data_IF_943877586263
#
_entry.id   IF_943877586263
#
_cell.length_a   1.000
_cell.length_b   1.000
_cell.length_c   1.000
_cell.angle_alpha   90.00
_cell.angle_beta   90.00
_cell.angle_gamma   90.00
#
_symmetry.space_group_name_H-M   'P 1'
#
loop_
_entity.id
_entity.type
_entity.pdbx_description
1 polymer ?
#
# COMPACT_ATOMS: atom_id res chain seq x y z
N UNK A 1 1.94 22.47 -6.11
CA UNK A 1 0.38 23.25 -6.49
C UNK A 1 -0.67 21.66 -5.74
N UNK A 2 -0.83 22.29 -4.85
CA UNK A 2 -2.12 21.64 -3.63
C UNK A 2 -2.91 21.08 -4.83
N UNK A 3 -3.55 19.76 -5.52
CA UNK A 3 -4.42 19.33 -5.60
C UNK A 3 -6.06 20.05 -5.43
N UNK A 4 -6.76 20.40 -6.36
CA UNK A 4 -8.57 20.59 -5.41
C UNK A 4 -8.52 19.93 -4.46
N UNK A 5 -9.29 20.16 -3.39
CA UNK A 5 -10.05 19.35 -2.24
C UNK A 5 -11.39 18.57 -3.32
N UNK A 6 -11.30 17.53 -4.07
CA UNK A 6 -11.66 16.57 -4.61
C UNK A 6 -12.08 15.06 -3.28
N UNK A 7 -13.38 15.36 -3.53
CA UNK A 7 -13.97 14.32 -2.18
C UNK A 7 -13.43 13.20 -2.46
N UNK A 8 -13.43 12.64 -1.05
CA UNK A 8 -12.39 11.75 -1.03
C UNK A 8 -13.29 10.23 -1.25
N UNK A 9 -12.53 9.37 -2.24
CA UNK A 9 -12.95 8.18 -3.05
C UNK A 9 -13.65 7.14 -1.73
N UNK A 10 -12.88 6.97 -0.30
CA UNK A 10 -13.14 6.57 0.70
C UNK A 10 -12.82 8.02 1.62
N UNK A 11 -14.39 7.04 2.78
CA UNK A 11 -13.92 8.02 3.96
C UNK A 11 -14.62 7.16 5.04
N UNK A 12 -13.59 6.84 6.21
CA UNK A 12 -13.74 6.04 7.42
C UNK A 12 -13.96 7.07 8.66
N UNK A 13 -15.25 6.83 9.06
CA UNK A 13 -15.32 7.81 10.68
C UNK A 13 -15.80 6.77 11.45
N UNK A 14 -14.51 7.12 12.79
CA UNK A 14 -14.67 5.88 13.99
C UNK A 14 -15.50 4.32 13.71
N UNK A 15 -14.77 4.03 12.39
CA UNK A 15 -14.72 3.28 12.17
C UNK A 15 -14.54 2.01 13.57
N UNK A 16 -15.56 0.93 13.96
CA UNK A 16 -15.09 -0.65 14.97
C UNK A 16 -15.52 -1.26 14.09
N UNK A 17 -14.51 -2.89 14.19
CA UNK A 17 -14.69 -4.13 14.74
C UNK A 17 -14.66 -4.72 15.25
N UNK A 18 -15.91 -5.26 16.80
CA UNK A 18 -15.10 -6.12 17.71
C UNK A 18 -15.81 -7.67 17.62
N UNK A 19 -15.25 -8.35 17.17
CA UNK A 19 -15.73 -10.24 17.65
C UNK A 19 -15.96 -10.42 18.86
N UNK A 20 -17.03 -11.10 18.96
CA UNK A 20 -17.36 -11.90 20.02
C UNK A 20 -18.89 -12.04 20.25
N UNK A 21 -19.35 -12.59 21.38
CA UNK A 21 -20.83 -12.68 21.46
C UNK A 21 -21.71 -11.43 21.73
N UNK A 22 -22.57 -9.99 21.19
CA UNK A 22 -23.55 -9.05 21.60
C UNK A 22 -22.17 -7.98 21.17
N UNK A 23 -21.33 -7.88 20.52
CA UNK A 23 -20.13 -7.08 20.55
C UNK A 23 -20.45 -5.59 20.09
N UNK A 24 -21.79 -5.31 19.56
CA UNK A 24 -22.16 -4.04 19.45
C UNK A 24 -22.67 -3.14 20.86
N UNK A 25 -23.05 -4.26 21.36
CA UNK A 25 -24.13 -4.01 22.85
C UNK A 25 -22.95 -3.66 23.86
N UNK A 26 -21.89 -4.36 24.02
CA UNK A 26 -20.99 -4.69 24.90
C UNK A 26 -19.85 -2.97 24.38
N UNK A 27 -19.84 -2.80 23.27
CA UNK A 27 -19.33 -1.72 22.69
C UNK A 27 -19.20 -0.85 23.20
N UNK A 28 -20.97 -0.66 22.84
CA UNK A 28 -21.80 0.78 23.61
C UNK A 28 -21.98 0.73 24.63
N UNK A 29 -21.73 -0.21 25.54
CA UNK A 29 -21.91 -0.34 27.16
C UNK A 29 -19.99 0.46 27.57
N UNK A 30 -19.04 -0.55 26.90
CA UNK A 30 -18.05 -0.01 27.21
C UNK A 30 -17.60 1.64 27.20
N UNK A 31 -17.88 2.37 25.64
CA UNK A 31 -17.82 3.20 25.34
C UNK A 31 -18.48 4.20 26.37
N UNK A 32 -19.56 3.58 27.06
CA UNK A 32 -20.25 4.82 27.71
C UNK A 32 -19.76 4.52 28.83
N UNK A 33 -19.40 3.51 29.68
CA UNK A 33 -18.65 3.43 30.73
C UNK A 33 -16.68 4.23 31.07
N UNK A 34 -16.73 4.59 29.97
CA UNK A 34 -15.21 5.13 29.56
C UNK A 34 -15.44 6.60 29.05
N UNK A 35 -16.49 7.15 29.21
CA UNK A 35 -16.78 8.18 28.31
C UNK A 35 -16.47 8.81 27.43
N UNK A 36 -16.45 7.42 26.42
CA UNK A 36 -16.55 7.58 24.73
C UNK A 36 -14.56 7.08 24.49
N UNK A 37 -13.92 7.38 25.53
CA UNK A 37 -12.22 7.07 25.28
C UNK A 37 -12.21 5.80 24.62
N UNK A 38 -11.53 5.58 23.23
CA UNK A 38 -11.62 4.41 22.20
C UNK A 38 -10.31 3.48 23.23
N UNK A 39 -9.62 3.99 23.57
CA UNK A 39 -8.30 3.17 24.44
C UNK A 39 -9.09 2.36 25.50
N UNK A 40 -9.58 3.08 26.25
CA UNK A 40 -10.21 2.07 27.59
C UNK A 40 -11.47 1.56 27.43
N UNK A 41 -11.98 1.59 26.35
CA UNK A 41 -13.16 0.94 26.13
C UNK A 41 -12.76 -0.23 25.20
N UNK A 42 -11.51 -0.17 24.72
CA UNK A 42 -11.12 -1.56 24.10
C UNK A 42 -9.84 -2.28 24.98
N UNK A 43 -9.66 -1.78 26.13
CA UNK A 43 -9.28 -2.35 27.29
C UNK A 43 -10.69 -3.54 27.75
N UNK A 44 -11.47 -2.36 28.37
CA UNK A 44 -12.72 -3.43 28.83
C UNK A 44 -13.30 -4.53 27.98
N UNK A 45 -13.24 -4.32 26.74
CA UNK A 45 -13.68 -5.10 26.17
C UNK A 45 -13.12 -6.52 25.64
N UNK A 46 -12.11 -6.09 26.16
CA UNK A 46 -10.90 -7.32 26.14
C UNK A 46 -11.08 -8.05 27.68
N UNK A 47 -11.20 -7.34 28.59
CA UNK A 47 -11.41 -7.83 29.90
C UNK A 47 -12.90 -8.76 30.09
N UNK A 48 -13.65 -8.36 29.01
CA UNK A 48 -14.98 -9.26 29.10
C UNK A 48 -14.52 -10.10 27.84
N UNK A 49 -13.69 -10.86 27.27
CA UNK A 49 -13.54 -11.77 26.64
C UNK A 49 -13.83 -11.37 25.25
N UNK A 50 -13.98 -10.04 24.67
CA UNK A 50 -13.68 -9.76 23.36
C UNK A 50 -12.72 -8.82 22.42
N UNK A 51 -12.62 -9.37 21.19
CA UNK A 51 -11.55 -9.01 20.15
C UNK A 51 -11.79 -7.48 19.45
N UNK A 52 -11.32 -6.34 20.07
CA UNK A 52 -11.70 -5.37 19.19
C UNK A 52 -10.31 -5.26 18.34
N UNK A 53 -10.91 -5.68 16.90
CA UNK A 53 -9.89 -6.09 15.43
C UNK A 53 -9.89 -4.45 15.40
N UNK A 54 -10.21 -3.67 15.46
CA UNK A 54 -10.75 -2.34 14.90
C UNK A 54 -11.17 -1.50 15.69
N UNK A 55 -10.16 -0.28 15.98
CA UNK A 55 -10.42 0.33 17.69
C UNK A 55 -10.67 2.22 16.71
N UNK A 56 -11.58 2.47 16.51
CA UNK A 56 -12.00 4.14 16.39
C UNK A 56 -11.05 4.65 15.16
N UNK A 57 -11.39 3.76 14.13
CA UNK A 57 -10.28 4.25 12.67
C UNK A 57 -10.68 5.48 12.36
N UNK A 58 -10.35 6.45 11.94
CA UNK A 58 -10.75 7.63 11.26
C UNK A 58 -9.40 7.78 10.30
N UNK A 59 -10.05 8.01 9.04
CA UNK A 59 -9.02 8.58 7.68
C UNK A 59 -10.01 8.31 6.65
N UNK A 60 -9.01 9.06 5.50
CA UNK A 60 -9.76 9.68 4.42
C UNK A 60 -8.88 9.22 3.17
N UNK A 61 -9.05 8.85 2.12
CA UNK A 61 -8.50 8.15 1.02
C UNK A 61 -9.00 9.06 -0.39
N UNK A 62 -8.08 9.66 -1.03
CA UNK A 62 -8.58 10.45 -2.17
C UNK A 62 -7.79 10.05 -2.92
N UNK A 63 -8.84 10.51 -4.31
CA UNK A 63 -9.31 9.63 -5.63
C UNK A 63 -8.20 9.74 -6.76
N UNK A 64 -8.05 8.24 -6.75
CA UNK A 64 -6.73 8.06 -7.65
C UNK A 64 -5.08 7.54 -6.51
N UNK A 65 -5.03 8.02 -5.19
CA UNK A 65 -4.36 7.65 -4.40
C UNK A 65 -4.15 6.24 -4.20
N UNK A 66 -2.62 5.85 -4.24
CA UNK A 66 -2.50 4.35 -3.55
C UNK A 66 -2.29 4.68 -1.91
N UNK A 67 -3.09 3.88 -1.18
CA UNK A 67 -2.92 4.44 -0.08
C UNK A 67 -2.52 3.21 0.48
N UNK A 68 -1.04 2.95 1.45
CA UNK A 68 -1.19 1.88 2.30
C UNK A 68 -1.28 1.16 3.56
N UNK A 69 -1.95 0.94 4.02
CA UNK A 69 -1.85 -0.15 5.42
C UNK A 69 -1.09 -0.71 5.75
N UNK A 70 -0.33 -0.92 6.78
CA UNK A 70 1.14 -1.56 6.97
C UNK A 70 0.69 -1.81 8.95
N UNK A 71 1.45 -2.63 9.03
CA UNK A 71 1.82 -3.47 10.89
C UNK A 71 2.04 -4.68 11.12
N UNK A 72 2.13 -4.95 12.00
CA UNK A 72 2.53 -6.37 12.37
C UNK A 72 1.30 -7.47 12.29
N UNK A 73 1.73 -8.77 11.81
CA UNK A 73 0.31 -10.01 11.86
C UNK A 73 -0.55 -9.52 13.13
N UNK A 74 -1.96 -9.53 13.02
CA UNK A 74 -2.60 -9.00 14.30
C UNK A 74 -2.94 -7.82 14.45
N UNK A 75 -2.61 -6.68 13.26
CA UNK A 75 -2.91 -5.64 13.96
C UNK A 75 -4.47 -5.17 13.35
N UNK A 76 -4.89 -6.03 13.09
CA UNK A 76 -6.85 -5.06 12.56
C UNK A 76 -6.61 -4.94 10.86
N UNK A 77 -4.86 -5.11 10.14
CA UNK A 77 -5.47 -4.55 8.62
C UNK A 77 -6.31 -5.53 7.96
N UNK A 78 -6.55 -6.67 7.57
CA UNK A 78 -7.24 -7.61 6.76
C UNK A 78 -8.73 -7.31 7.30
N UNK A 79 -8.63 -6.97 8.81
CA UNK A 79 -9.96 -6.80 9.45
C UNK A 79 -10.47 -5.29 8.82
N UNK A 80 -9.77 -4.71 8.56
CA UNK A 80 -10.25 -2.73 8.36
C UNK A 80 -10.70 -3.11 6.71
N UNK A 81 -9.89 -4.00 6.18
CA UNK A 81 -10.04 -3.39 4.66
C UNK A 81 -11.47 -4.40 4.44
N UNK A 82 -11.58 -5.52 4.99
CA UNK A 82 -12.92 -6.17 5.14
C UNK A 82 -14.04 -5.19 5.57
N UNK A 83 -13.65 -4.57 6.27
CA UNK A 83 -15.08 -3.58 6.83
C UNK A 83 -15.58 -2.68 5.23
N UNK A 84 -13.97 -2.17 5.12
CA UNK A 84 -14.24 -0.96 3.67
C UNK A 84 -14.83 -1.57 2.63
N UNK A 85 -14.24 -2.94 2.18
CA UNK A 85 -14.84 -3.27 0.86
C UNK A 85 -16.37 -4.26 1.47
N UNK A 86 -17.20 -4.33 2.84
CA UNK A 86 -18.36 -4.61 2.79
C UNK A 86 -18.37 -6.39 3.11
N UNK A 87 -17.05 -6.54 2.98
CA UNK A 87 -17.03 -8.34 3.05
C UNK A 87 -17.59 -8.89 4.35
N UNK A 88 -17.20 -8.08 5.36
CA UNK A 88 -17.35 -8.37 6.81
C UNK A 88 -18.35 -7.03 7.19
N UNK A 89 -20.11 -7.37 8.38
CA UNK A 89 -20.28 -6.09 8.86
C UNK A 89 -19.28 -5.53 9.97
N UNK A 90 -18.70 -4.05 9.51
CA UNK A 90 -18.18 -3.29 10.37
C UNK A 90 -19.30 -3.13 11.72
N UNK A 91 -18.73 -3.11 13.47
CA UNK A 91 -19.72 -2.66 14.23
C UNK A 91 -20.13 -1.88 14.06
N UNK A 92 -19.55 -0.28 14.28
CA UNK A 92 -19.95 1.10 14.32
C UNK A 92 -19.28 1.92 13.56
N UNK A 93 -19.36 2.93 13.35
CA UNK A 93 -18.75 3.93 12.45
C UNK A 93 -19.47 4.20 11.50
N UNK A 94 -19.26 5.03 10.38
CA UNK A 94 -19.72 5.11 9.14
C UNK A 94 -18.03 4.96 7.65
N UNK A 95 -18.91 4.15 7.03
CA UNK A 95 -17.74 4.15 5.75
C UNK A 95 -18.62 4.59 4.67
N UNK A 96 -17.98 5.76 3.72
CA UNK A 96 -18.58 6.34 2.66
C UNK A 96 -17.63 5.47 1.44
N UNK A 97 -17.92 5.36 0.55
CA UNK A 97 -17.63 5.06 -0.78
C UNK A 97 -17.92 5.79 -2.73
N UNK A 98 -17.09 6.74 -2.47
CA UNK A 98 -17.17 8.14 -3.20
C UNK A 98 -18.74 8.89 -2.70
N UNK A 99 -18.70 9.11 -1.67
CA UNK A 99 -19.97 9.45 -1.17
C UNK A 99 -20.93 9.04 -0.09
N UNK A 100 -21.06 7.80 -0.94
CA UNK A 100 -22.38 6.74 -0.56
C UNK A 100 -22.05 5.95 0.75
N UNK A 101 -22.54 5.91 1.73
CA UNK A 101 -22.44 5.23 3.27
C UNK A 101 -23.02 3.85 2.61
N UNK A 102 -21.83 2.92 2.56
CA UNK A 102 -22.06 1.44 2.16
C UNK A 102 -22.40 0.77 3.96
N UNK A 103 -22.41 0.81 4.90
CA UNK A 103 -22.84 0.43 5.86
C UNK A 103 -24.39 -0.03 5.76
N UNK A 104 -25.56 1.82 5.12
CA UNK A 104 -26.85 1.46 5.29
C UNK A 104 -27.04 1.30 3.64
N UNK A 105 -26.53 0.72 2.64
CA UNK A 105 -27.13 0.45 1.19
C UNK A 105 -27.46 -0.99 1.77
N UNK A 106 -28.43 -0.94 0.22
CA UNK A 106 -29.01 -2.51 0.30
C UNK A 106 -28.03 -3.60 -0.23
N UNK A 107 -28.57 -4.56 -0.23
CA UNK A 107 -28.06 -5.63 -0.19
C UNK A 107 -28.03 -5.96 -1.84
N UNK A 108 -28.97 -5.33 -2.94
CA UNK A 108 -28.85 -5.27 -4.06
C UNK A 108 -27.56 -4.35 -4.67
N UNK A 109 -27.40 -3.14 -3.83
CA UNK A 109 -26.50 -1.70 -4.37
C UNK A 109 -25.47 -2.73 -3.89
N UNK A 110 -24.72 -3.11 -3.07
CA UNK A 110 -24.03 -3.80 -2.69
C UNK A 110 -23.21 -4.84 -3.74
N UNK A 111 -24.00 -5.68 -4.25
CA UNK A 111 -24.08 -6.43 -5.69
C UNK A 111 -23.17 -5.37 -6.51
N UNK A 112 -23.81 -4.38 -7.52
CA UNK A 112 -23.47 -3.60 -8.24
C UNK A 112 -22.68 -2.58 -7.99
N UNK A 113 -22.01 -2.13 -6.61
CA UNK A 113 -20.79 -1.75 -6.38
C UNK A 113 -19.19 -2.91 -6.60
N UNK A 114 -20.10 -4.22 -5.92
CA UNK A 114 -18.65 -5.22 -6.42
C UNK A 114 -18.69 -5.79 -7.44
N UNK A 115 -19.82 -5.48 -8.52
CA UNK A 115 -19.61 -5.96 -9.72
C UNK A 115 -18.80 -4.63 -10.52
N UNK A 116 -18.84 -3.88 -10.36
CA UNK A 116 -18.74 -2.81 -11.35
C UNK A 116 -17.28 -1.28 -10.83
N UNK A 117 -17.05 -1.62 -9.39
CA UNK A 117 -16.46 -0.27 -9.13
C UNK A 117 -15.32 -0.87 -8.14
N UNK A 118 -15.48 -1.82 -7.17
CA UNK A 118 -14.49 -2.58 -6.49
C UNK A 118 -13.97 -3.66 -7.29
N UNK A 119 -12.40 -3.67 -6.96
CA UNK A 119 -12.03 -5.25 -7.27
C UNK A 119 -11.15 -5.58 -5.95
N UNK A 120 -10.27 -6.37 -5.60
CA UNK A 120 -10.38 -7.23 -4.40
C UNK A 120 -9.20 -8.27 -5.05
N UNK A 121 -8.60 -8.03 -4.41
CA UNK A 121 -6.67 -9.44 -4.27
C UNK A 121 -6.67 -9.94 -2.82
N UNK A 122 -6.83 -11.29 -2.57
CA UNK A 122 -6.78 -11.72 -1.15
C UNK A 122 -5.49 -12.41 -1.17
N UNK A 123 -4.91 -12.49 0.36
CA UNK A 123 -3.68 -12.93 0.37
C UNK A 123 -3.77 -14.61 0.01
N UNK A 124 -5.34 -15.47 0.24
CA UNK A 124 -5.57 -16.61 -0.48
C UNK A 124 -6.26 -16.48 -1.79
N UNK A 125 -5.10 -17.39 -2.34
CA UNK A 125 -5.76 -17.05 -3.72
C UNK A 125 -7.62 -17.10 -4.70
N UNK A 126 -8.43 -17.86 -3.60
CA UNK A 126 -10.15 -17.88 -3.94
C UNK A 126 -9.95 -18.43 -5.50
N UNK A 127 -9.28 -19.03 -5.52
CA UNK A 127 -9.28 -19.67 -6.93
C UNK A 127 -10.32 -21.06 -7.13
N UNK A 128 -11.13 -20.86 -8.28
CA UNK A 128 -12.18 -21.87 -8.52
C UNK A 128 -11.35 -23.04 -9.03
N UNK A 129 -11.30 -23.69 -8.29
CA UNK A 129 -10.50 -25.42 -8.56
C UNK A 129 -10.96 -26.13 -10.31
N UNK A 130 -12.14 -25.90 -10.39
CA UNK A 130 -12.93 -26.72 -11.33
C UNK A 130 -13.41 -25.28 -12.74
N UNK A 131 -12.19 -24.14 -12.80
CA UNK A 131 -12.29 -23.30 -13.51
C UNK A 131 -10.27 -23.50 -13.81
N UNK A 132 -11.03 -23.23 -15.38
CA UNK A 132 -9.28 -23.23 -16.18
C UNK A 132 -8.87 -21.80 -15.61
N UNK A 133 -7.34 -21.24 -15.78
CA UNK A 133 -6.78 -19.76 -15.38
C UNK A 133 -7.35 -18.39 -16.08
N UNK A 134 -7.61 -18.93 -17.42
CA UNK A 134 -8.47 -17.87 -17.90
C UNK A 134 -9.60 -17.97 -18.19
N UNK A 135 -10.51 -18.65 -17.37
CA UNK A 135 -12.10 -19.18 -16.75
C UNK A 135 -11.83 -18.26 -15.59
N UNK A 136 -10.88 -18.44 -14.72
CA UNK A 136 -10.87 -18.24 -13.26
C UNK A 136 -10.59 -16.07 -13.63
N UNK A 137 -10.00 -15.53 -14.60
CA UNK A 137 -9.91 -14.27 -14.94
C UNK A 137 -10.87 -13.85 -15.57
N UNK A 138 -11.34 -14.45 -16.38
CA UNK A 138 -12.60 -13.77 -16.79
C UNK A 138 -13.94 -14.04 -16.00
N UNK A 139 -14.11 -14.79 -14.93
CA UNK A 139 -14.98 -15.02 -14.09
C UNK A 139 -15.98 -13.63 -13.40
N UNK A 140 -15.01 -12.46 -13.11
CA UNK A 140 -15.66 -11.01 -12.83
C UNK A 140 -16.79 -10.24 -14.22
N UNK A 141 -16.23 -10.62 -15.41
CA UNK A 141 -16.86 -10.24 -16.20
C UNK A 141 -17.74 -11.00 -16.73
N UNK A 142 -18.00 -12.16 -16.71
CA UNK A 142 -19.05 -12.98 -16.78
C UNK A 142 -20.10 -12.50 -16.02
N UNK A 143 -19.63 -12.03 -14.46
CA UNK A 143 -20.83 -11.68 -13.87
C UNK A 143 -21.44 -10.11 -14.32
N UNK A 144 -20.38 -9.71 -15.05
CA UNK A 144 -20.92 -8.53 -15.69
C UNK A 144 -22.08 -8.63 -16.67
N UNK A 145 -21.58 -9.53 -17.42
CA UNK A 145 -22.47 -9.92 -18.17
C UNK A 145 -21.68 -10.21 -20.18
N UNK A 146 -20.76 -9.94 -19.66
CA UNK A 146 -19.80 -10.14 -21.05
C UNK A 146 -19.60 -11.24 -22.07
N UNK A 147 -19.84 -11.26 -23.43
CA UNK A 147 -19.88 -12.21 -23.79
C UNK A 147 -18.66 -13.20 -23.56
N UNK A 148 -18.87 -14.37 -24.04
CA UNK A 148 -17.40 -15.67 -23.97
C UNK A 148 -16.29 -15.12 -24.63
N UNK A 149 -16.40 -15.13 -25.81
CA UNK A 149 -15.26 -14.75 -26.80
C UNK A 149 -14.62 -13.22 -26.00
N UNK A 150 -15.68 -11.78 -25.84
CA UNK A 150 -14.41 -10.96 -24.99
C UNK A 150 -14.00 -11.13 -23.78
N UNK A 151 -14.18 -12.19 -22.64
CA UNK A 151 -14.17 -12.33 -21.67
C UNK A 151 -13.00 -13.27 -21.67
N UNK A 152 -12.70 -13.83 -22.54
CA UNK A 152 -11.21 -15.08 -22.63
C UNK A 152 -10.31 -13.83 -23.34
N UNK A 153 -10.81 -13.07 -24.47
CA UNK A 153 -9.20 -12.45 -25.01
C UNK A 153 -8.96 -11.25 -23.80
N UNK A 154 -9.70 -10.88 -22.90
CA UNK A 154 -9.55 -9.85 -22.10
C UNK A 154 -8.51 -10.58 -20.64
N UNK A 155 -8.84 -11.94 -20.50
CA UNK A 155 -8.46 -12.74 -19.81
C UNK A 155 -6.58 -13.21 -20.05
N UNK A 156 -6.59 -13.93 -21.61
CA UNK A 156 -5.89 -13.38 -22.42
C UNK A 156 -4.45 -12.45 -22.14
N UNK A 157 -4.73 -11.10 -22.40
CA UNK A 157 -4.21 -9.92 -22.42
C UNK A 157 -3.68 -10.17 -20.89
N UNK A 158 -4.79 -9.69 -19.78
CA UNK A 158 -4.22 -9.65 -18.85
C UNK A 158 -2.84 -10.65 -17.82
N UNK A 159 -3.14 -11.97 -18.62
CA UNK A 159 -2.75 -13.36 -18.22
C UNK A 159 -0.98 -12.62 -18.68
N UNK A 160 -0.96 -12.39 -20.21
CA UNK A 160 0.20 -12.16 -20.40
C UNK A 160 0.64 -10.58 -19.79
N UNK A 161 0.39 -9.85 -19.26
CA UNK A 161 0.87 -9.17 -18.22
C UNK A 161 1.17 -9.89 -16.67
N UNK A 162 1.01 -10.58 -16.44
CA UNK A 162 1.67 -10.70 -14.89
C UNK A 162 2.15 -12.39 -15.48
N UNK A 163 2.65 -12.56 -17.09
CA UNK A 163 3.86 -13.52 -17.33
C UNK A 163 3.13 -15.03 -17.12
N UNK A 164 2.09 -14.96 -17.51
CA UNK A 164 1.46 -16.52 -17.76
C UNK A 164 0.43 -16.74 -18.76
N UNK A 165 0.94 -16.51 -19.73
CA UNK A 165 1.06 -16.40 -21.22
C UNK A 165 1.68 -17.86 -21.22
N UNK A 166 0.80 -18.77 -22.24
CA UNK A 166 0.88 -19.96 -22.41
C UNK A 166 0.22 -21.15 -21.13
N UNK A 167 0.13 -20.61 -20.43
CA UNK A 167 -1.25 -21.56 -18.80
C UNK A 167 -2.35 -20.90 -19.23
N UNK A 168 -3.50 -20.45 -19.69
CA UNK A 168 -4.42 -20.05 -19.85
C UNK A 168 -5.88 -21.16 -19.86
N UNK A 169 -5.12 -22.00 -20.59
CA UNK A 169 -6.30 -23.80 -20.16
C UNK A 169 -5.69 -24.12 -19.19
N UNK A 170 -4.82 -24.12 -18.26
CA UNK A 170 -4.10 -25.05 -17.11
C UNK A 170 -5.35 -24.63 -16.02
N UNK A 171 -5.38 -25.71 -15.21
CA UNK A 171 -6.52 -25.77 -13.82
C UNK A 171 -5.49 -25.10 -12.60
N UNK A 172 -6.36 -24.95 -11.74
CA UNK A 172 -5.01 -24.02 -10.36
C UNK A 172 -4.45 -25.14 -9.80
N UNK A 173 -4.42 -26.33 -9.51
CA UNK A 173 -3.71 -27.27 -9.48
C UNK A 173 -2.27 -27.68 -10.01
N UNK A 174 -2.39 -27.50 -11.39
CA UNK A 174 -1.32 -27.52 -11.88
C UNK A 174 -0.25 -26.42 -11.77
N UNK A 175 -0.46 -25.60 -11.16
CA UNK A 175 0.25 -24.42 -10.87
C UNK A 175 1.27 -24.19 -9.83
N UNK A 176 2.18 -23.82 -9.58
CA UNK A 176 2.80 -22.91 -8.49
C UNK A 176 2.14 -22.57 -7.63
N UNK A 177 2.62 -21.75 -6.24
CA UNK A 177 2.01 -20.83 -5.25
C UNK A 177 1.80 -19.54 -5.98
N UNK A 178 3.09 -19.38 -6.10
CA UNK A 178 3.23 -17.96 -7.14
C UNK A 178 2.47 -18.11 -8.04
N UNK A 179 2.18 -18.65 -9.23
CA UNK A 179 1.57 -18.59 -10.40
C UNK A 179 -0.35 -18.99 -9.40
N UNK A 180 -0.58 -18.89 -8.94
CA UNK A 180 -1.77 -18.92 -8.33
C UNK A 180 -2.36 -17.97 -7.85
N UNK A 181 -1.00 -17.00 -7.43
CA UNK A 181 -1.39 -15.60 -6.99
C UNK A 181 -1.56 -14.48 -8.39
N UNK A 182 -0.79 -15.02 -8.82
CA UNK A 182 -0.77 -14.02 -10.36
C UNK A 182 -1.82 -14.14 -11.28
N UNK A 183 -2.39 -15.57 -10.88
CA UNK A 183 -3.74 -15.69 -11.46
C UNK A 183 -5.30 -14.57 -10.70
N UNK A 184 -4.66 -14.94 -9.20
CA UNK A 184 -5.80 -13.48 -8.68
C UNK A 184 -5.90 -12.32 -8.72
N UNK A 185 -4.27 -11.52 -9.13
CA UNK A 185 -4.13 -10.24 -9.20
C UNK A 185 -4.59 -10.22 -10.55
N UNK A 186 -4.62 -10.74 -11.83
CA UNK A 186 -5.13 -11.03 -12.87
C UNK A 186 -6.55 -10.96 -13.27
N UNK A 187 -6.98 -11.89 -12.41
CA UNK A 187 -8.30 -11.55 -12.27
C UNK A 187 -9.01 -10.63 -11.43
N UNK A 188 -8.52 -9.07 -10.68
CA UNK A 188 -8.92 -8.39 -10.46
C UNK A 188 -8.43 -7.00 -11.16
N UNK A 189 -7.25 -7.12 -11.90
CA UNK A 189 -6.78 -6.61 -13.10
C UNK A 189 -8.14 -6.81 -14.37
N UNK A 190 -8.68 -7.66 -14.73
CA UNK A 190 -9.39 -8.00 -15.91
C UNK A 190 -10.59 -6.81 -15.54
N UNK A 191 -10.79 -6.92 -14.09
CA UNK A 191 -12.64 -5.85 -14.37
C UNK A 191 -12.11 -4.35 -14.74
N UNK A 192 -10.85 -3.63 -14.24
CA UNK A 192 -10.49 -2.33 -14.16
C UNK A 192 -11.42 -1.67 -13.48
N UNK A 193 -11.78 -1.89 -12.12
CA UNK A 193 -12.05 -1.47 -11.27
C UNK A 193 -12.08 0.41 -10.81
N UNK A 194 -12.77 0.85 -10.00
CA UNK A 194 -12.15 2.74 -9.80
C UNK A 194 -11.67 2.41 -8.61
N UNK A 195 -12.06 1.27 -7.66
CA UNK A 195 -11.35 1.07 -6.52
C UNK A 195 -10.45 -0.35 -6.42
N UNK A 196 -9.26 0.03 -6.23
CA UNK A 196 -8.50 -1.65 -6.10
C UNK A 196 -8.35 -2.04 -4.30
N UNK A 197 -8.96 -2.91 -3.55
CA UNK A 197 -8.74 -3.55 -2.83
C UNK A 197 -7.54 -4.67 -2.52
N UNK A 198 -6.24 -4.73 -1.68
CA UNK A 198 -5.24 -5.15 -1.86
C UNK A 198 -4.52 -5.95 -0.58
N UNK A 199 -4.97 -7.41 -0.35
CA UNK A 199 -4.32 -7.75 1.30
C UNK A 199 -3.40 -8.96 0.84
N UNK A 200 -2.72 -7.84 1.08
CA UNK A 200 -1.08 -8.92 1.25
C UNK A 200 -0.62 -9.46 -0.06
N UNK A 201 -0.94 -8.55 -1.68
CA UNK A 201 -1.20 -9.41 -2.93
C UNK A 201 0.21 -10.15 -3.31
N UNK A 202 1.18 -9.99 -2.74
CA UNK A 202 2.50 -10.56 -2.96
C UNK A 202 3.80 -10.95 -1.72
N UNK A 203 2.67 -11.50 -0.56
CA UNK A 203 3.50 -11.52 0.18
C UNK A 203 4.02 -13.06 -0.05
N UNK A 204 3.55 -14.14 -0.67
CA UNK A 204 3.93 -15.30 -1.21
C UNK A 204 4.70 -15.58 -2.13
N UNK A 205 5.04 -14.11 -2.95
CA UNK A 205 6.10 -14.39 -4.07
C UNK A 205 7.38 -14.24 -4.10
N UNK A 206 7.95 -14.80 -4.74
CA UNK A 206 9.67 -14.76 -5.27
C UNK A 206 9.97 -13.00 -4.83
N UNK A 207 11.41 -12.83 -4.52
CA UNK A 207 11.69 -11.55 -4.70
C UNK A 207 11.21 -10.96 -6.13
N UNK A 208 12.05 -11.69 -6.80
CA UNK A 208 12.04 -11.09 -8.51
C UNK A 208 10.76 -10.58 -8.82
N UNK A 209 9.71 -11.95 -9.22
CA UNK A 209 8.44 -12.08 -9.86
C UNK A 209 8.05 -10.67 -8.71
N UNK A 210 7.85 -10.63 -7.55
CA UNK A 210 7.43 -9.38 -6.21
C UNK A 210 7.63 -7.76 -7.16
N UNK A 211 9.31 -7.39 -7.80
CA UNK A 211 9.57 -6.60 -8.01
C UNK A 211 8.72 -6.30 -9.60
N UNK A 212 8.80 -7.28 -10.50
CA UNK A 212 7.58 -7.29 -11.50
C UNK A 212 6.54 -6.55 -11.21
N UNK A 213 5.66 -7.30 -10.47
CA UNK A 213 4.33 -6.94 -10.01
C UNK A 213 4.28 -5.97 -9.85
N UNK A 214 4.84 -5.17 -8.77
CA UNK A 214 5.33 -4.06 -8.23
C UNK A 214 5.42 -2.94 -9.22
N UNK A 215 5.96 -3.13 -10.23
CA UNK A 215 6.54 -2.25 -11.15
C UNK A 215 5.49 -1.75 -12.26
N UNK A 216 4.38 -3.30 -12.86
CA UNK A 216 3.38 -3.58 -13.49
C UNK A 216 2.40 -2.48 -12.77
N UNK A 217 1.92 -2.59 -11.75
CA UNK A 217 1.12 -1.52 -10.52
C UNK A 217 1.10 -0.73 -10.59
N UNK A 218 2.36 -0.11 -10.72
CA UNK A 218 2.80 1.41 -10.80
C UNK A 218 2.85 1.81 -12.47
N UNK A 219 3.21 0.96 -13.27
CA UNK A 219 2.77 1.32 -14.41
C UNK A 219 1.25 1.47 -15.02
N UNK A 220 0.44 0.09 -14.53
CA UNK A 220 -1.08 0.60 -14.57
C UNK A 220 -1.36 1.78 -13.82
N UNK A 221 -1.41 2.00 -12.48
CA UNK A 221 -1.74 3.37 -11.67
C UNK A 221 -1.26 4.34 -12.33
N UNK A 222 0.08 4.30 -13.25
CA UNK A 222 0.47 5.66 -13.63
C UNK A 222 -0.61 6.39 -14.94
N UNK A 223 -1.03 5.00 -15.61
CA UNK A 223 -2.22 5.62 -16.47
C UNK A 223 -3.25 5.42 -16.73
N UNK A 224 -4.24 4.98 -15.50
CA UNK A 224 -5.46 4.78 -15.21
C UNK A 224 -6.02 5.72 -13.79
N UNK A 225 -4.76 6.50 -12.61
CA UNK A 225 -5.18 6.81 -11.30
C UNK A 225 -6.59 5.97 -11.20
N UNK A 226 -5.86 4.70 -10.32
CA UNK A 226 -7.51 4.08 -10.05
C UNK A 226 -7.02 4.47 -8.17
N UNK A 227 -7.86 4.60 -7.56
CA UNK A 227 -7.83 4.46 -6.13
C UNK A 227 -7.76 2.76 -5.33
N UNK A 228 -6.61 2.94 -4.85
CA UNK A 228 -6.21 1.40 -4.35
C UNK A 228 -5.92 1.93 -2.62
N UNK A 229 -6.49 0.88 -2.30
CA UNK A 229 -6.10 0.31 -0.55
C UNK A 229 -5.24 -0.72 -0.30
N UNK A 230 -4.26 -0.58 0.09
CA UNK A 230 -2.96 -1.55 -0.13
C UNK A 230 -2.26 -1.87 1.16
N UNK A 231 -2.58 -3.41 1.59
CA UNK A 231 -1.77 -3.92 2.54
C UNK A 231 -0.66 -4.62 2.48
N UNK A 232 0.30 -4.16 3.59
CA UNK A 232 1.46 -5.14 3.43
C UNK A 232 1.97 -5.33 5.35
N UNK A 233 3.23 -5.84 5.43
CA UNK A 233 3.84 -6.10 6.62
C UNK A 233 5.64 -5.75 5.85
N UNK A 234 5.79 -5.38 4.66
CA UNK A 234 6.92 -4.79 3.67
C UNK A 234 6.81 -3.44 3.97
N UNK A 235 7.78 -2.62 5.06
CA UNK A 235 7.99 -1.27 4.76
C UNK A 235 8.78 -0.64 3.35
N UNK A 236 9.78 -1.39 2.64
CA UNK A 236 10.14 -1.31 1.20
C UNK A 236 8.82 -0.83 0.56
N UNK A 237 8.14 -2.02 0.60
CA UNK A 237 6.86 -2.46 -0.37
C UNK A 237 6.20 -0.73 -0.40
N UNK A 238 5.61 -0.31 0.88
CA UNK A 238 5.18 0.59 1.41
C UNK A 238 5.78 1.65 0.79
N UNK A 239 7.08 2.13 0.95
CA UNK A 239 7.39 3.25 0.71
C UNK A 239 8.12 3.00 -1.26
N UNK A 240 8.24 2.00 -1.75
CA UNK A 240 7.83 2.36 -2.94
C UNK A 240 6.35 2.51 -4.11
N UNK A 241 5.36 1.96 -3.49
CA UNK A 241 4.35 2.09 -3.57
C UNK A 241 3.16 3.07 -3.44
N UNK A 242 3.30 3.65 -2.34
CA UNK A 242 2.68 4.77 -1.19
C UNK A 242 2.44 5.93 -1.69
N UNK A 243 1.41 6.65 -2.22
CA UNK A 243 1.12 8.09 -1.86
C UNK A 243 0.99 8.51 -0.58
N UNK A 244 0.06 7.86 0.48
CA UNK A 244 0.22 7.87 1.98
C UNK A 244 0.26 6.62 2.26
N UNK A 245 1.02 6.18 3.69
CA UNK A 245 0.78 5.20 4.41
C UNK A 245 0.47 5.48 5.66
N UNK A 246 -0.70 4.86 6.42
CA UNK A 246 -1.27 3.99 7.62
C UNK A 246 -0.91 3.11 8.37
N UNK A 247 0.21 3.30 9.73
CA UNK A 247 0.44 2.46 10.67
C UNK A 247 -0.57 1.77 11.49
N UNK A 248 -0.68 0.59 11.69
CA UNK A 248 -1.63 0.40 12.40
C UNK A 248 -0.65 -0.80 13.38
N UNK A 249 -1.32 -0.87 14.63
CA UNK A 249 -1.05 -1.67 15.99
C UNK A 249 -2.11 -1.97 16.75
N UNK A 250 -2.26 -3.14 17.22
CA UNK A 250 -3.65 -3.60 18.17
C UNK A 250 -5.46 -3.21 17.73
N UNK A 251 -5.27 -2.78 16.49
CA UNK A 251 -6.31 -2.40 15.95
C UNK A 251 -6.39 -1.09 15.51
N UNK A 252 -5.53 0.03 16.35
CA UNK A 252 -5.67 1.50 16.32
C UNK A 252 -4.69 1.82 14.69
N UNK A 253 -5.27 3.13 14.23
CA UNK A 253 -4.40 3.77 13.44
C UNK A 253 -3.26 4.72 14.07
N UNK A 254 -2.09 4.68 13.92
CA UNK A 254 -0.71 4.90 15.05
C UNK A 254 -0.52 6.48 14.35
N UNK A 255 -0.09 6.72 13.00
CA UNK A 255 0.32 7.58 12.28
C UNK A 255 -0.06 7.05 10.46
N UNK A 256 -0.74 8.65 10.21
CA UNK A 256 -0.64 8.55 8.75
C UNK A 256 0.01 9.63 8.32
N UNK A 257 0.51 9.51 6.93
CA UNK A 257 1.91 10.22 6.73
C UNK A 257 2.62 9.93 5.01
N UNK A 258 3.18 10.58 4.27
CA UNK A 258 3.75 10.35 3.04
C UNK A 258 5.04 9.25 3.57
N UNK A 259 5.31 8.69 2.56
CA UNK A 259 7.02 7.92 3.00
C UNK A 259 8.21 8.53 3.78
N UNK A 260 8.27 9.93 3.18
CA UNK A 260 8.97 10.56 3.64
C UNK A 260 8.67 10.94 5.29
N UNK A 261 7.59 11.20 5.77
CA UNK A 261 6.96 11.52 7.16
C UNK A 261 6.61 10.65 7.76
N UNK A 262 7.03 8.89 7.22
CA UNK A 262 7.41 8.38 8.21
C UNK A 262 8.67 8.09 8.70
N UNK A 263 9.57 8.22 7.02
CA UNK A 263 10.90 8.35 7.31
C UNK A 263 11.46 8.74 8.12
N UNK A 264 10.99 10.25 8.12
CA UNK A 264 11.96 11.34 8.98
C UNK A 264 11.08 11.59 10.20
N UNK A 265 10.14 11.84 10.38
CA UNK A 265 9.60 11.86 11.44
C UNK A 265 8.31 10.67 12.22
N UNK A 266 8.74 9.62 12.81
CA UNK A 266 8.31 8.53 13.22
C UNK A 266 7.83 8.96 14.25
N UNK A 267 6.66 8.72 14.78
CA UNK A 267 5.76 9.42 16.13
C UNK A 267 6.08 8.90 17.32
N UNK A 268 6.77 7.29 17.24
CA UNK A 268 6.58 6.81 18.28
C UNK A 268 8.56 5.52 18.13
N UNK A 269 8.57 5.05 18.72
CA UNK A 269 9.55 3.95 18.87
C UNK A 269 9.17 2.98 17.99
N UNK A 270 7.58 2.52 17.89
CA UNK A 270 7.17 1.27 16.89
C UNK A 270 7.29 1.61 15.47
N UNK A 271 6.95 2.73 15.04
CA UNK A 271 6.96 3.69 14.46
C UNK A 271 8.19 3.20 13.45
N UNK A 272 9.18 3.57 14.40
CA UNK A 272 10.35 3.72 14.26
C UNK A 272 11.35 2.57 13.58
N UNK A 273 10.87 1.30 14.82
CA UNK A 273 11.39 0.14 14.28
C UNK A 273 11.13 -0.36 12.77
N UNK A 274 9.97 0.34 12.72
CA UNK A 274 10.01 -0.09 10.77
C UNK A 274 11.00 0.74 9.70
N UNK A 275 11.38 1.58 10.24
CA UNK A 275 12.05 2.54 9.53
C UNK A 275 13.38 2.14 9.37
N UNK A 276 14.12 1.56 10.97
CA UNK A 276 15.74 1.04 10.87
C UNK A 276 16.46 1.03 10.24
N UNK A 277 15.93 -0.21 9.43
CA UNK A 277 17.22 -0.67 8.44
C UNK A 277 16.50 -0.28 6.84
N UNK A 278 15.99 1.11 7.17
CA UNK A 278 15.45 1.22 4.89
C UNK A 278 16.72 2.45 5.01
N UNK A 279 17.25 2.59 4.01
CA UNK A 279 18.10 3.60 3.46
C UNK A 279 17.55 4.49 3.33
N UNK A 280 17.26 5.19 4.12
CA UNK A 280 16.93 6.05 3.96
C UNK A 280 16.84 7.50 3.23
N UNK A 281 17.92 7.79 2.44
CA UNK A 281 18.86 8.15 1.46
C UNK A 281 17.99 8.39 -0.27
N UNK A 282 17.88 6.46 0.13
CA UNK A 282 17.10 6.44 -1.13
C UNK A 282 15.31 6.50 -1.57
N UNK A 283 14.61 6.82 -0.28
CA UNK A 283 13.27 6.74 -0.31
C UNK A 283 12.73 8.19 0.20
N UNK A 284 13.88 8.77 0.67
CA UNK A 284 13.16 10.23 1.15
C UNK A 284 14.08 11.16 -0.12
N UNK A 285 12.71 12.15 0.07
CA UNK A 285 13.21 13.78 -1.34
C UNK A 285 13.73 14.16 -0.42
N UNK A 286 14.60 15.55 -1.14
CA UNK A 286 14.93 16.46 -0.85
C UNK A 286 13.99 17.66 -0.11
N UNK A 287 12.46 17.85 -0.76
CA UNK A 287 11.81 18.15 0.11
C UNK A 287 11.14 17.85 1.36
N UNK A 288 11.78 17.38 1.72
CA UNK A 288 11.49 16.84 3.13
C UNK A 288 12.47 17.03 4.01
N UNK A 289 13.95 17.29 3.97
CA UNK A 289 14.99 17.49 4.79
C UNK A 289 14.88 19.41 4.62
N UNK A 290 14.41 20.01 3.51
CA UNK A 290 15.00 21.28 3.20
C UNK A 290 14.43 22.52 4.34
N UNK A 291 15.78 23.92 4.42
CA UNK A 291 14.81 24.73 5.07
C UNK A 291 14.97 25.93 4.55
N UNK A 292 14.25 26.69 4.64
CA UNK A 292 14.57 28.24 3.81
C UNK A 292 14.71 29.43 4.87
N UNK A 293 16.24 29.77 5.43
CA UNK A 293 16.36 30.64 6.28
C UNK A 293 16.22 31.77 5.49
N UNK A 294 15.88 32.86 6.57
CA UNK A 294 15.56 34.18 5.90
C UNK A 294 16.78 34.95 5.31
N UNK A 295 18.00 34.60 5.62
CA UNK A 295 19.19 35.20 5.07
C UNK A 295 19.96 34.14 4.23
N UNK A 296 20.00 34.10 2.72
CA UNK A 296 20.54 33.09 2.13
C UNK A 296 21.72 33.19 2.39
N UNK A 297 22.80 32.23 2.65
CA UNK A 297 24.15 32.43 2.29
C UNK A 297 24.57 32.37 0.63
N UNK A 298 26.06 33.09 0.74
CA UNK A 298 26.65 32.94 -0.50
C UNK A 298 26.88 31.51 -0.78
N UNK A 299 26.07 30.96 -2.14
CA UNK A 299 26.14 29.79 -2.74
C UNK A 299 27.07 29.76 -3.99
N UNK A 300 28.10 29.66 -4.19
CA UNK A 300 28.99 30.17 -5.63
C UNK A 300 28.61 28.38 -6.26
N UNK A 301 28.49 27.56 -5.69
CA UNK A 301 28.38 26.21 -6.40
C UNK A 301 26.84 25.98 -6.56
N UNK A 302 26.12 25.34 -7.65
CA UNK A 302 24.83 24.80 -8.44
C UNK A 302 25.22 23.55 -8.73
N UNK A 303 25.02 22.49 -7.75
CA UNK A 303 24.84 20.90 -8.44
C UNK A 303 23.33 21.03 -8.70
N UNK A 304 22.24 21.53 -8.77
CA UNK A 304 21.03 21.71 -9.63
C UNK A 304 20.23 20.96 -8.83
N UNK A 305 20.07 20.95 -7.91
CA UNK A 305 19.65 19.89 -6.47
C UNK A 305 17.90 20.32 -6.77
N UNK A 306 16.70 19.45 -7.45
CA UNK A 306 15.44 19.81 -7.37
C UNK A 306 15.04 18.88 -6.11
N UNK A 307 13.78 19.30 -5.61
CA UNK A 307 13.01 19.17 -4.74
C UNK A 307 12.21 17.26 -4.83
N UNK A 308 12.45 17.14 -5.69
CA UNK A 308 11.53 15.69 -5.91
C UNK A 308 13.14 14.74 -5.99
N UNK A 309 13.91 14.86 -5.95
CA UNK A 309 15.64 14.28 -6.21
C UNK A 309 15.52 13.17 -4.77
N UNK A 310 15.95 12.45 -4.80
CA UNK A 310 16.37 11.67 -3.43
C UNK A 310 17.52 12.04 -2.78
N UNK A 311 17.36 12.21 -1.79
CA UNK A 311 18.68 12.59 -1.15
C UNK A 311 19.96 11.67 -1.58
N UNK A 312 19.96 10.32 -1.73
CA UNK A 312 21.34 10.08 -2.44
C UNK A 312 21.61 10.43 -3.52
N UNK A 313 20.44 10.72 -4.48
CA UNK A 313 20.58 11.55 -5.77
C UNK A 313 21.24 13.13 -5.65
N UNK A 314 20.38 13.61 -4.28
CA UNK A 314 21.31 15.00 -4.66
C UNK A 314 22.66 15.19 -3.87
N UNK A 315 22.97 14.14 -3.05
CA UNK A 315 24.14 14.06 -2.30
C UNK A 315 25.56 13.56 -3.64
N UNK A 316 24.98 12.55 -4.77
CA UNK A 316 25.76 12.49 -5.56
C UNK A 316 26.32 13.50 -6.55
N UNK A 317 25.32 14.14 -6.85
CA UNK A 317 25.01 15.57 -7.72
C UNK A 317 26.04 16.88 -6.72
N UNK A 318 26.03 16.77 -5.76
CA UNK A 318 26.47 17.75 -4.68
C UNK A 318 28.23 17.20 -4.51
N UNK A 319 28.51 15.82 -4.36
CA UNK A 319 29.72 15.37 -4.42
C UNK A 319 30.57 15.35 -5.88
N UNK A 320 29.71 15.48 -6.80
CA UNK A 320 30.46 15.44 -8.01
C UNK A 320 31.26 17.06 -8.39
N UNK A 321 31.21 18.17 -7.53
CA UNK A 321 31.93 18.99 -7.45
C UNK A 321 32.87 19.49 -7.50
N UNK A 322 33.03 18.45 -6.19
CA UNK A 322 34.21 18.39 -5.58
C UNK A 322 35.30 17.76 -6.43
N UNK A 323 36.93 18.35 -6.11
CA UNK A 323 38.35 17.84 -6.59
C UNK A 323 38.59 16.17 -6.36
N UNK A 324 38.93 15.08 -6.99
CA UNK A 324 39.88 13.84 -6.64
C UNK A 324 40.25 14.30 -5.46
N UNK A 325 40.70 13.51 -4.75
CA UNK A 325 41.16 13.14 -3.05
C UNK A 325 42.39 12.03 -3.38
N UNK A 326 43.23 11.97 -2.37
CA UNK A 326 44.16 11.03 -2.88
C UNK A 326 43.67 9.93 -1.72
N UNK A 327 44.39 9.14 -2.06
CA UNK A 327 43.59 7.30 -1.65
C UNK A 327 44.99 6.61 -0.92
N UNK A 328 45.33 6.64 0.26
CA UNK A 328 46.64 6.29 0.99
C UNK A 328 46.62 4.40 1.27
N UNK A 329 47.72 3.80 0.75
CA UNK A 329 47.84 2.99 1.19
C UNK A 329 48.27 2.60 2.86
N UNK A 330 48.18 1.41 3.32
CA UNK A 330 48.65 0.60 4.48
C UNK A 330 50.07 0.84 4.93
N UNK A 331 51.16 1.08 3.84
CA UNK A 331 52.24 1.56 4.09
C UNK A 331 52.58 3.30 3.80
N UNK A 332 51.32 4.13 4.33
CA UNK A 332 51.75 5.53 4.40
C UNK A 332 52.03 6.64 3.37
N UNK A 333 52.27 5.24 1.56
CA UNK A 333 52.48 6.03 0.38
C UNK A 333 51.13 6.41 -0.60
N UNK A 334 50.99 7.39 -1.09
CA UNK A 334 49.94 7.49 -1.86
C UNK A 334 49.21 6.33 -2.54
N UNK A 335 48.63 5.47 -2.59
CA UNK A 335 47.35 4.73 -2.94
C UNK A 335 47.02 4.86 -4.66
N UNK A 336 46.04 6.15 -4.76
CA UNK A 336 46.04 6.60 -5.99
C UNK A 336 44.92 7.78 -5.43
N UNK A 337 44.08 8.15 -6.55
CA UNK A 337 43.33 9.27 -6.14
C UNK A 337 41.80 8.45 -6.53
N UNK A 338 41.10 9.13 -5.51
CA UNK A 338 39.42 8.84 -5.86
C UNK A 338 38.18 9.92 -5.94
N UNK A 339 37.65 10.34 -7.17
CA UNK A 339 36.18 11.31 -7.13
C UNK A 339 35.93 10.98 -5.90
N UNK A 340 34.96 11.81 -5.15
CA UNK A 340 33.87 11.83 -4.26
C UNK A 340 32.52 10.86 -5.02
N UNK A 341 32.39 11.95 -6.14
CA UNK A 341 31.27 11.63 -6.76
C UNK A 341 31.12 9.72 -7.46
N UNK A 342 32.35 9.28 -7.46
CA UNK A 342 32.05 8.20 -7.86
C UNK A 342 32.04 7.31 -7.05
N UNK A 343 32.85 7.90 -5.60
CA UNK A 343 32.28 7.03 -3.72
C UNK A 343 30.42 7.06 -3.70
N UNK A 344 30.64 8.32 -4.26
CA UNK A 344 28.62 8.33 -4.17
C UNK A 344 28.15 7.41 -5.16
N UNK A 345 28.75 7.33 -6.23
CA UNK A 345 27.87 6.42 -6.95
C UNK A 345 28.01 5.31 -6.97
N UNK A 346 28.81 4.83 -6.38
CA UNK A 346 29.05 3.25 -5.79
C UNK A 346 28.07 2.50 -4.66
N UNK A 347 27.54 3.70 -3.97
CA UNK A 347 26.65 3.33 -2.66
C UNK A 347 25.36 3.23 -3.43
N UNK A 348 24.98 4.33 -4.38
CA UNK A 348 23.36 3.78 -5.95
C UNK A 348 23.55 2.50 -5.86
N UNK A 349 22.75 2.02 -5.86
CA UNK A 349 21.85 0.74 -6.66
C UNK A 349 21.29 1.33 -7.92
N UNK A 350 22.05 0.49 -9.39
CA UNK A 350 22.02 0.96 -10.56
C UNK A 350 20.26 0.84 -10.68
N UNK A 351 19.70 2.21 -11.21
CA UNK A 351 18.42 2.11 -11.81
C UNK A 351 18.74 0.97 -13.00
N UNK A 352 18.35 -0.04 -13.08
CA UNK A 352 18.19 -0.83 -14.42
C UNK A 352 16.43 -1.20 -14.36
#
# INVERSE_FOLDING_TARGET
MSKPITSPAISCKGVWQVYGANAREELKRALAETGKNARDAAKLLRERGLVPAVQDVTFDVAEGEVFVIMGLSGSGKSTLIRAISRLIAGTVGSILINGEDILTASKQRLIELRRNKLGMVFQHFGLFPHMTVAENVGFPLKMQGLASRQRRARAIEVLDLVGLAGREDAYPRELSGGQRQRVGIARALAVNPDLWFLDEPYSALDPLIRRQLQDEFLRIQAGLQKTSVFITHDITEALKLADRIAIMRDGIVVQIGTPDEIIVNPVDDYVREFTRDVPKGRYSHVSSMMNLPEILPNMPDDPKIDTDMTIDDALASCMALYQPVPVWGRDGKMAGVVHPGQLASALQVERS
#
